data_IF_695487315709
#
_entry.id   IF_695487315709
#
_cell.length_a   1.000
_cell.length_b   1.000
_cell.length_c   1.000
_cell.angle_alpha   90.00
_cell.angle_beta   90.00
_cell.angle_gamma   90.00
#
_symmetry.space_group_name_H-M   'P 1'
#
loop_
_entity.id
_entity.type
_entity.pdbx_description
1 polymer ?
#
# COMPACT_ATOMS: atom_id res chain seq x y z
N UNK A 1 -21.26 9.10 34.28
CA UNK A 1 -20.82 7.70 34.21
C UNK A 1 -21.95 7.23 33.27
N UNK A 2 -21.35 7.56 32.03
CA UNK A 2 -22.39 6.56 30.64
C UNK A 2 -21.66 5.58 30.36
N UNK A 3 -22.54 4.15 30.62
CA UNK A 3 -22.28 2.85 30.54
C UNK A 3 -21.88 3.31 28.76
N UNK A 4 -20.99 2.90 28.07
CA UNK A 4 -20.54 2.25 26.79
C UNK A 4 -21.22 0.75 26.64
N UNK A 5 -21.97 1.39 25.52
CA UNK A 5 -23.16 -0.03 25.06
C UNK A 5 -21.84 -0.93 24.27
N UNK A 6 -22.54 -2.39 24.15
CA UNK A 6 -21.87 -3.43 23.36
C UNK A 6 -21.98 -2.88 22.00
N UNK A 7 -20.55 -3.93 21.44
CA UNK A 7 -19.73 -4.05 19.73
C UNK A 7 -21.47 -4.11 19.14
N UNK A 8 -21.34 -2.91 18.61
CA UNK A 8 -21.96 -3.38 16.85
C UNK A 8 -21.15 -4.54 15.95
N UNK A 9 -21.81 -5.47 16.63
CA UNK A 9 -20.96 -6.77 15.21
C UNK A 9 -22.14 -6.87 14.14
N UNK A 10 -21.95 -6.32 13.00
CA UNK A 10 -22.63 -6.57 11.91
C UNK A 10 -22.09 -7.94 11.45
N UNK A 11 -22.38 -9.38 11.72
CA UNK A 11 -22.04 -10.33 11.17
C UNK A 11 -23.40 -10.98 9.92
N UNK A 12 -22.81 -10.22 9.00
CA UNK A 12 -23.40 -10.31 7.32
C UNK A 12 -22.75 -12.35 7.09
N UNK A 13 -23.89 -13.07 7.22
CA UNK A 13 -23.43 -14.65 7.16
C UNK A 13 -22.01 -14.93 7.72
N UNK A 14 -21.85 -15.77 8.53
CA UNK A 14 -21.01 -16.56 9.35
C UNK A 14 -19.31 -16.32 8.23
N UNK A 15 -19.38 -15.57 7.66
CA UNK A 15 -18.38 -15.34 6.93
C UNK A 15 -17.33 -14.18 6.91
N UNK A 16 -18.41 -12.85 6.86
CA UNK A 16 -17.78 -11.78 7.03
C UNK A 16 -18.04 -11.13 8.28
N UNK A 17 -16.96 -10.49 9.13
CA UNK A 17 -17.20 -9.63 10.09
C UNK A 17 -17.11 -8.48 10.22
N UNK A 18 -17.53 -7.09 10.59
CA UNK A 18 -17.02 -6.16 10.61
C UNK A 18 -17.49 -5.18 11.64
N UNK A 19 -16.08 -4.76 12.17
CA UNK A 19 -16.44 -4.09 13.86
C UNK A 19 -15.97 -2.42 13.66
N UNK A 20 -16.92 -1.57 14.22
CA UNK A 20 -16.72 -0.42 13.84
C UNK A 20 -16.53 0.75 15.52
N UNK A 21 -16.08 1.85 15.86
CA UNK A 21 -15.91 2.24 16.61
C UNK A 21 -16.67 2.92 17.95
N UNK A 22 -17.98 2.93 17.69
CA UNK A 22 -18.83 2.81 18.92
C UNK A 22 -18.87 1.67 19.77
N UNK A 23 -17.89 1.34 19.90
CA UNK A 23 -17.69 0.37 20.99
C UNK A 23 -16.13 0.33 21.04
N UNK A 24 -15.36 -0.06 22.69
CA UNK A 24 -13.74 -0.40 22.74
C UNK A 24 -13.52 -1.39 22.48
N UNK A 25 -12.56 -1.92 21.46
CA UNK A 25 -12.59 -3.07 20.87
C UNK A 25 -10.94 -3.90 21.87
N UNK A 26 -11.55 -3.94 22.91
CA UNK A 26 -10.80 -4.28 23.89
C UNK A 26 -11.24 -6.19 24.08
N UNK A 27 -11.96 -6.45 23.60
CA UNK A 27 -12.28 -7.89 23.74
C UNK A 27 -12.94 -8.44 22.13
N UNK A 28 -11.76 -8.89 21.65
CA UNK A 28 -11.84 -9.42 20.48
C UNK A 28 -12.11 -11.14 20.36
N UNK A 29 -12.25 -11.58 22.00
CA UNK A 29 -12.61 -13.24 21.97
C UNK A 29 -13.48 -14.05 21.19
N UNK A 30 -15.01 -12.91 20.99
CA UNK A 30 -15.84 -13.62 20.12
C UNK A 30 -15.05 -14.20 18.60
N UNK A 31 -14.26 -13.59 18.30
CA UNK A 31 -13.56 -14.26 17.02
C UNK A 31 -13.05 -15.83 17.19
N UNK A 32 -12.63 -16.18 18.23
CA UNK A 32 -12.32 -17.79 18.78
C UNK A 32 -12.63 -18.49 17.96
N UNK A 33 -14.61 -18.09 18.17
CA UNK A 33 -15.51 -19.36 17.76
C UNK A 33 -15.27 -19.22 16.63
N UNK A 34 -14.60 -18.10 15.31
CA UNK A 34 -14.89 -18.62 14.23
C UNK A 34 -14.01 -18.43 13.31
N UNK A 35 -12.61 -18.42 14.31
CA UNK A 35 -11.55 -19.04 13.46
C UNK A 35 -11.19 -19.67 12.27
N UNK A 36 -12.01 -21.05 12.12
CA UNK A 36 -12.05 -21.38 11.24
C UNK A 36 -13.00 -21.12 9.71
N UNK A 37 -13.83 -20.32 10.29
CA UNK A 37 -15.02 -19.84 9.27
C UNK A 37 -14.52 -18.70 8.54
N UNK A 38 -14.24 -17.50 9.38
CA UNK A 38 -14.21 -15.96 9.25
C UNK A 38 -13.35 -16.30 8.06
N UNK A 39 -13.62 -15.43 6.77
CA UNK A 39 -12.88 -15.43 5.47
C UNK A 39 -12.72 -13.56 5.23
N UNK A 40 -13.50 -12.79 6.28
CA UNK A 40 -13.44 -11.46 6.01
C UNK A 40 -13.48 -10.52 7.00
N UNK A 41 -12.23 -10.07 7.62
CA UNK A 41 -12.49 -9.11 8.85
C UNK A 41 -12.26 -7.82 8.51
N UNK A 42 -12.64 -6.68 9.16
CA UNK A 42 -12.93 -5.40 8.76
C UNK A 42 -12.88 -4.84 10.34
N UNK A 43 -12.19 -4.06 10.38
CA UNK A 43 -12.31 -3.48 11.60
C UNK A 43 -11.77 -1.70 11.37
N UNK A 44 -12.32 -1.14 11.87
CA UNK A 44 -12.19 0.24 11.77
C UNK A 44 -11.99 1.09 13.64
N UNK A 45 -11.99 1.97 13.72
CA UNK A 45 -11.69 2.48 14.86
C UNK A 45 -10.65 3.50 15.41
N UNK A 46 -10.48 4.29 16.80
CA UNK A 46 -9.72 4.79 16.93
C UNK A 46 -9.35 4.63 18.28
N UNK A 47 -9.81 3.36 18.94
CA UNK A 47 -9.15 3.30 19.83
C UNK A 47 -7.89 2.06 20.22
N UNK A 48 -7.08 1.76 20.43
CA UNK A 48 -6.08 0.69 20.74
C UNK A 48 -6.63 -0.62 20.79
N UNK A 49 -6.17 -1.62 19.86
CA UNK A 49 -6.20 -2.78 19.49
C UNK A 49 -5.77 -3.98 19.97
N UNK A 50 -6.33 -5.04 20.84
CA UNK A 50 -5.60 -6.17 20.75
C UNK A 50 -5.54 -6.92 19.94
N UNK A 51 -4.47 -7.53 18.75
CA UNK A 51 -4.81 -8.51 17.74
C UNK A 51 -4.57 -10.00 18.22
N UNK A 52 -4.40 -10.34 19.19
CA UNK A 52 -4.19 -11.72 19.75
C UNK A 52 -4.99 -12.80 19.05
N UNK A 53 -6.54 -12.61 19.19
CA UNK A 53 -7.37 -13.20 18.69
C UNK A 53 -7.26 -13.32 16.92
N UNK A 54 -7.36 -12.09 16.20
CA UNK A 54 -7.01 -11.81 14.85
C UNK A 54 -5.97 -12.94 14.61
N UNK A 55 -4.57 -12.88 15.23
CA UNK A 55 -3.64 -14.01 14.93
C UNK A 55 -4.19 -15.62 15.18
N UNK A 56 -4.97 -15.76 15.47
CA UNK A 56 -5.84 -17.21 15.78
C UNK A 56 -6.76 -17.57 14.30
N UNK A 57 -7.30 -16.55 13.28
CA UNK A 57 -7.98 -16.74 11.87
C UNK A 57 -7.53 -17.60 10.80
N UNK A 58 -7.74 -18.64 11.10
CA UNK A 58 -6.92 -19.63 9.92
C UNK A 58 -7.53 -19.52 9.15
N UNK A 59 -8.63 -19.14 8.56
CA UNK A 59 -9.54 -19.29 7.63
C UNK A 59 -9.67 -17.79 6.76
N UNK A 60 -9.15 -16.83 7.25
CA UNK A 60 -9.27 -15.41 7.17
C UNK A 60 -8.26 -15.16 5.74
N UNK A 61 -9.15 -14.84 4.85
CA UNK A 61 -8.55 -14.42 3.66
C UNK A 61 -8.30 -12.76 2.89
N UNK A 62 -9.18 -12.11 3.53
CA UNK A 62 -9.05 -10.65 3.86
C UNK A 62 -9.05 -9.77 5.50
N UNK A 63 -8.18 -9.34 5.49
CA UNK A 63 -7.84 -8.27 6.45
C UNK A 63 -7.67 -6.91 6.02
N UNK A 64 -8.92 -5.97 6.57
CA UNK A 64 -8.79 -4.55 6.81
C UNK A 64 -8.73 -4.35 7.93
N UNK A 65 -7.48 -3.44 8.67
CA UNK A 65 -7.70 -3.04 10.04
C UNK A 65 -7.26 -1.53 9.75
N UNK A 66 -8.15 -0.56 9.95
CA UNK A 66 -8.00 1.23 10.30
C UNK A 66 -8.38 1.05 12.06
N UNK A 67 -7.37 1.04 12.53
CA UNK A 67 -7.59 1.27 13.91
C UNK A 67 -5.99 1.23 14.16
N UNK A 68 -5.51 2.29 14.94
CA UNK A 68 -4.26 1.89 16.12
C UNK A 68 -4.10 0.45 16.81
N UNK A 69 -2.56 0.21 16.41
CA UNK A 69 -2.25 -1.21 17.14
C UNK A 69 -1.86 -0.32 18.84
N UNK A 70 -2.48 -1.28 19.79
CA UNK A 70 -2.33 -1.49 21.09
C UNK A 70 -0.48 -1.49 21.24
N UNK A 71 -0.12 -0.66 21.83
CA UNK A 71 1.51 -0.88 22.48
C UNK A 71 1.81 -2.09 22.03
N UNK A 72 2.89 -2.57 21.53
CA UNK A 72 3.69 -3.72 20.69
C UNK A 72 2.36 -4.45 20.46
N UNK A 73 1.32 -4.93 19.90
CA UNK A 73 0.65 -4.92 19.35
C UNK A 73 1.51 -5.49 17.94
N UNK A 74 1.28 -7.16 17.50
CA UNK A 74 1.85 -7.36 16.10
C UNK A 74 0.86 -8.57 16.18
N UNK A 75 0.61 -8.64 14.49
CA UNK A 75 0.07 -9.19 13.69
C UNK A 75 0.81 -10.07 13.05
N UNK A 76 0.95 -11.29 13.22
CA UNK A 76 1.11 -12.87 12.63
C UNK A 76 0.57 -13.48 11.71
N UNK A 77 1.42 -13.04 10.47
CA UNK A 77 0.37 -13.81 9.32
C UNK A 77 0.51 -14.95 9.08
N UNK A 78 1.46 -15.62 10.16
CA UNK A 78 1.81 -17.14 9.89
C UNK A 78 0.36 -18.31 10.25
N UNK A 79 -0.45 -17.49 11.50
CA UNK A 79 -1.38 -18.35 11.91
C UNK A 79 -2.54 -17.45 10.63
N UNK A 80 -2.53 -17.27 9.84
CA UNK A 80 -3.50 -17.12 8.52
C UNK A 80 -2.99 -17.64 7.07
N UNK A 81 -2.77 -18.57 6.96
CA UNK A 81 -2.25 -19.20 5.74
C UNK A 81 -3.10 -18.79 4.79
N UNK A 82 -4.38 -18.85 4.50
CA UNK A 82 -5.22 -18.18 3.29
C UNK A 82 -5.17 -16.88 3.20
N UNK A 83 -4.53 -15.94 4.02
CA UNK A 83 -4.55 -15.03 3.19
C UNK A 83 -4.13 -14.34 2.09
N UNK A 84 -5.07 -13.81 1.26
CA UNK A 84 -4.76 -12.69 0.25
C UNK A 84 -4.83 -11.46 0.09
N UNK A 85 -5.25 -11.08 1.01
CA UNK A 85 -5.70 -9.33 1.32
C UNK A 85 -5.57 -9.05 2.56
N UNK A 86 -4.39 -8.01 2.42
CA UNK A 86 -4.17 -7.37 3.94
C UNK A 86 -3.62 -5.60 3.36
N UNK A 87 -4.96 -4.68 4.40
CA UNK A 87 -5.17 -3.78 4.64
C UNK A 87 -4.67 -2.98 6.23
N UNK A 88 -3.79 -2.59 6.37
CA UNK A 88 -3.11 -2.08 7.51
C UNK A 88 -3.18 -0.11 7.31
N UNK A 89 -4.24 0.53 7.91
CA UNK A 89 -4.23 1.92 7.54
C UNK A 89 -4.26 2.59 9.30
N UNK A 90 -2.97 2.30 10.11
CA UNK A 90 -2.45 2.34 11.20
C UNK A 90 -1.96 3.92 10.92
N UNK A 91 -2.83 4.84 11.48
CA UNK A 91 -2.81 6.28 11.61
C UNK A 91 -2.44 6.77 12.89
N UNK A 92 -2.31 5.40 14.18
CA UNK A 92 -1.77 6.05 15.25
C UNK A 92 -0.40 6.89 15.35
N UNK A 93 -0.70 7.54 16.85
CA UNK A 93 0.78 8.29 17.38
C UNK A 93 1.85 7.57 17.33
N UNK A 94 3.02 8.26 17.09
CA UNK A 94 4.23 8.05 17.13
C UNK A 94 4.84 6.83 18.39
N UNK A 95 5.10 5.90 17.37
CA UNK A 95 5.77 4.46 18.82
C UNK A 95 4.72 3.56 19.00
N UNK A 96 3.54 3.81 18.31
CA UNK A 96 1.85 3.07 18.82
C UNK A 96 1.59 2.25 17.72
N UNK A 97 2.30 2.01 16.82
CA UNK A 97 1.85 1.37 15.43
C UNK A 97 1.96 -0.25 15.47
N UNK A 98 0.94 -0.54 14.89
CA UNK A 98 0.60 -2.18 14.77
C UNK A 98 1.90 -2.77 14.07
N UNK A 99 2.18 -3.77 14.32
CA UNK A 99 3.68 -4.31 13.53
C UNK A 99 3.12 -5.58 13.19
N UNK A 100 3.41 -5.43 11.72
CA UNK A 100 3.31 -6.82 10.80
C UNK A 100 4.48 -7.62 10.08
N UNK A 101 4.19 -8.89 11.23
CA UNK A 101 4.84 -10.18 10.78
C UNK A 101 4.58 -11.22 9.80
N UNK A 102 4.91 -10.60 8.68
CA UNK A 102 4.87 -11.28 6.94
C UNK A 102 5.12 -12.59 7.35
N UNK A 103 5.94 -13.13 8.61
CA UNK A 103 6.37 -14.62 8.50
C UNK A 103 5.64 -15.84 8.09
N UNK A 104 5.57 -16.85 6.70
CA UNK A 104 4.80 -17.47 6.74
C UNK A 104 3.33 -17.09 5.39
N UNK A 105 3.69 -15.85 4.83
CA UNK A 105 2.36 -15.19 4.41
C UNK A 105 3.09 -15.50 3.05
N UNK A 106 2.64 -16.78 2.45
CA UNK A 106 2.98 -17.11 0.88
C UNK A 106 2.13 -16.76 -0.03
N UNK A 107 0.60 -16.47 0.37
CA UNK A 107 -0.54 -16.43 -0.57
C UNK A 107 -1.24 -14.88 -0.57
N UNK A 108 -0.48 -14.05 -0.33
CA UNK A 108 -0.85 -12.57 -0.42
C UNK A 108 -0.32 -12.41 -1.70
N UNK A 109 -1.63 -11.51 -2.37
CA UNK A 109 -1.64 -11.05 -3.40
C UNK A 109 -1.85 -9.36 -3.23
N UNK A 110 -2.07 -9.26 -2.51
CA UNK A 110 -2.22 -7.42 -2.03
C UNK A 110 -2.07 -7.36 -1.00
N UNK A 111 -1.56 -6.26 -0.61
CA UNK A 111 -1.29 -4.92 -0.23
C UNK A 111 -1.02 -3.95 0.07
N UNK A 112 -1.56 -3.22 1.13
CA UNK A 112 -1.60 -1.69 1.37
C UNK A 112 -1.55 -2.08 3.06
N UNK A 113 -0.08 -0.78 3.08
CA UNK A 113 0.39 -0.65 4.47
C UNK A 113 0.44 1.12 4.48
N UNK A 114 -0.04 1.34 5.72
CA UNK A 114 0.61 3.00 6.10
C UNK A 114 1.51 3.08 6.72
N UNK A 115 2.22 3.91 6.89
CA UNK A 115 3.88 4.48 7.23
C UNK A 115 4.46 2.83 7.82
N UNK A 116 4.70 1.84 6.51
CA UNK A 116 5.17 0.38 6.78
C UNK A 116 7.01 1.29 7.14
N UNK A 117 7.85 0.30 8.19
CA UNK A 117 8.93 0.41 8.37
C UNK A 117 9.47 -0.19 7.80
N UNK A 118 11.42 -0.20 7.67
CA UNK A 118 11.92 -0.77 6.41
C UNK A 118 11.84 -2.06 6.33
N UNK A 119 11.94 -2.70 7.54
CA UNK A 119 11.74 -3.84 7.42
C UNK A 119 10.48 -4.70 7.18
N UNK A 120 9.46 -3.78 6.85
CA UNK A 120 7.92 -4.42 6.80
C UNK A 120 7.72 -3.95 5.33
N UNK A 121 8.71 -3.15 4.99
CA UNK A 121 8.89 -2.55 3.52
C UNK A 121 9.41 -3.93 2.00
N UNK A 122 10.89 -4.60 3.58
CA UNK A 122 11.64 -5.22 2.82
C UNK A 122 10.36 -6.81 2.72
N UNK A 123 9.98 -6.96 4.01
CA UNK A 123 8.89 -8.13 3.74
C UNK A 123 7.86 -8.16 2.92
N UNK A 124 7.08 -7.06 2.61
CA UNK A 124 6.17 -6.92 1.64
C UNK A 124 7.13 -7.23 0.15
N UNK A 125 7.89 -6.63 -0.36
CA UNK A 125 8.95 -6.71 -1.78
C UNK A 125 9.63 -8.40 -1.52
N UNK A 126 9.56 -9.04 -0.49
CA UNK A 126 9.72 -10.80 -0.63
C UNK A 126 8.88 -11.17 -0.38
N UNK A 127 7.18 -11.16 -1.16
CA UNK A 127 6.14 -11.54 -0.67
C UNK A 127 6.11 -12.51 -2.32
N UNK A 128 5.97 -13.73 -2.54
CA UNK A 128 5.99 -14.60 -3.92
C UNK A 128 4.89 -14.15 -4.71
N UNK A 129 3.93 -13.85 -4.38
CA UNK A 129 2.70 -13.96 -5.21
C UNK A 129 1.94 -12.35 -5.13
N UNK A 130 2.90 -11.79 -4.47
CA UNK A 130 2.34 -10.33 -4.25
C UNK A 130 1.47 -9.76 -6.14
N UNK A 131 0.68 -9.54 -6.61
CA UNK A 131 -0.25 -8.40 -7.42
C UNK A 131 0.08 -6.97 -7.37
N UNK A 132 -0.60 -6.27 -6.24
CA UNK A 132 -0.93 -5.07 -5.83
C UNK A 132 -0.22 -5.07 -4.79
N UNK A 133 0.42 -3.76 -4.83
CA UNK A 133 1.38 -3.28 -3.68
C UNK A 133 1.08 -1.70 -3.12
N UNK A 134 0.64 -1.56 -2.10
CA UNK A 134 0.23 0.24 -1.92
C UNK A 134 1.29 0.28 -0.80
N UNK A 135 1.80 1.42 -0.40
CA UNK A 135 3.33 1.47 0.54
C UNK A 135 2.95 3.20 0.91
N UNK A 136 2.39 3.49 1.66
CA UNK A 136 2.06 4.66 2.06
C UNK A 136 2.92 5.33 2.82
N UNK A 137 3.62 6.17 2.57
CA UNK A 137 4.63 6.55 3.80
C UNK A 137 5.52 5.89 4.04
N UNK A 138 6.29 5.14 3.10
CA UNK A 138 7.26 4.20 3.11
C UNK A 138 8.46 4.76 3.74
N UNK A 139 8.92 6.06 3.48
CA UNK A 139 10.45 6.40 3.66
C UNK A 139 11.61 5.88 2.91
N UNK A 140 11.55 4.57 2.93
CA UNK A 140 12.52 4.05 1.61
C UNK A 140 11.46 2.90 0.72
N UNK A 141 11.93 2.94 -0.49
CA UNK A 141 11.54 2.20 -1.62
C UNK A 141 12.40 0.89 -1.86
N UNK A 142 12.18 -0.66 -2.20
CA UNK A 142 13.10 -1.75 -1.85
C UNK A 142 13.42 -2.03 -2.88
N UNK A 143 14.44 -2.27 -3.06
CA UNK A 143 15.49 -2.33 -4.30
C UNK A 143 15.07 -3.67 -5.05
N UNK A 144 14.44 -4.77 -4.74
CA UNK A 144 13.64 -5.85 -5.34
C UNK A 144 12.45 -6.25 -4.30
N UNK A 145 11.61 -6.17 -5.86
CA UNK A 145 10.39 -7.44 -5.59
C UNK A 145 10.98 -8.80 -5.75
N UNK A 146 10.32 -9.79 -5.03
CA UNK A 146 10.42 -11.34 -5.44
C UNK A 146 9.37 -11.53 -5.98
N UNK A 147 8.03 -11.55 -6.50
CA UNK A 147 7.21 -11.62 -6.96
C UNK A 147 6.80 -11.49 -8.63
N UNK A 148 6.87 -12.74 -9.32
CA UNK A 148 6.72 -12.55 -10.50
C UNK A 148 5.53 -11.76 -11.23
N UNK A 149 4.72 -11.64 -10.09
CA UNK A 149 2.98 -11.40 -10.84
C UNK A 149 2.90 -9.97 -10.31
N UNK A 150 3.61 -9.13 -9.81
CA UNK A 150 3.67 -7.39 -9.50
C UNK A 150 2.83 -6.96 -10.70
N UNK A 151 2.00 -6.05 -10.35
CA UNK A 151 1.21 -5.15 -11.78
C UNK A 151 1.00 -3.67 -11.51
N UNK A 152 0.55 -4.00 -10.71
CA UNK A 152 -0.22 -2.73 -9.64
C UNK A 152 1.27 -2.19 -8.27
N UNK A 153 1.48 -0.89 -8.65
CA UNK A 153 3.03 -0.35 -7.48
C UNK A 153 2.15 1.16 -7.22
N UNK A 154 1.69 1.16 -6.07
CA UNK A 154 1.28 2.83 -5.55
C UNK A 154 2.64 2.92 -3.72
N UNK A 155 3.44 4.19 -4.21
CA UNK A 155 4.17 4.13 -3.25
C UNK A 155 4.10 5.99 -3.10
N UNK A 156 4.19 6.00 -1.54
CA UNK A 156 4.44 7.74 -1.17
C UNK A 156 4.99 8.00 0.15
N UNK A 157 5.77 8.99 0.11
CA UNK A 157 6.02 9.37 1.40
C UNK A 157 7.75 8.97 0.85
N UNK A 158 7.99 8.44 0.43
CA UNK A 158 9.49 7.76 -0.07
C UNK A 158 10.37 9.07 -0.57
N UNK A 159 11.75 9.07 0.37
CA UNK A 159 12.59 9.98 0.50
C UNK A 159 14.28 9.33 0.58
N UNK A 160 14.43 7.61 0.23
CA UNK A 160 15.35 7.09 0.31
C UNK A 160 14.78 6.23 -1.15
N UNK A 161 15.80 6.53 -2.42
CA UNK A 161 15.43 5.31 -3.15
C UNK A 161 16.56 4.34 -3.31
N UNK A 162 16.77 3.21 -4.14
CA UNK A 162 17.82 2.23 -4.62
C UNK A 162 18.55 3.18 -5.39
N UNK A 163 19.67 2.46 -6.08
CA UNK A 163 20.20 2.99 -7.43
C UNK A 163 19.92 2.04 -8.69
N UNK A 164 18.83 1.00 -8.52
CA UNK A 164 18.14 0.28 -9.45
C UNK A 164 17.40 -0.81 -8.49
N UNK A 165 16.21 -0.98 -9.37
CA UNK A 165 14.87 -2.07 -8.51
C UNK A 165 14.88 -2.64 -9.75
N UNK A 166 14.64 -3.92 -9.51
CA UNK A 166 14.24 -5.94 -9.89
C UNK A 166 13.09 -6.17 -9.52
N UNK A 167 12.33 -7.10 -10.18
CA UNK A 167 11.11 -7.72 -10.16
C UNK A 167 9.94 -6.58 -9.91
N UNK A 168 10.28 -5.50 -11.22
CA UNK A 168 8.89 -4.77 -11.48
C UNK A 168 8.78 -4.86 -13.45
N UNK A 169 9.12 -5.84 -13.78
CA UNK A 169 9.30 -5.92 -15.02
C UNK A 169 7.71 -6.57 -15.39
N UNK A 170 6.46 -6.75 -14.82
CA UNK A 170 5.26 -6.75 -15.08
C UNK A 170 4.39 -5.90 -14.83
N UNK A 171 5.30 -4.54 -14.01
CA UNK A 171 4.22 -3.52 -13.50
C UNK A 171 3.95 -2.63 -14.67
N UNK A 172 2.62 -2.30 -15.01
CA UNK A 172 1.60 -1.59 -15.82
C UNK A 172 0.78 -0.70 -15.40
N UNK A 173 0.33 0.28 -13.91
CA UNK A 173 0.14 0.91 -13.26
C UNK A 173 1.41 1.06 -12.14
N UNK A 174 1.62 2.68 -12.43
CA UNK A 174 2.50 3.15 -11.18
C UNK A 174 2.20 4.19 -10.60
N UNK A 175 2.12 4.65 -9.45
CA UNK A 175 1.60 5.73 -8.54
C UNK A 175 2.55 6.45 -8.19
N UNK A 176 3.37 7.15 -7.67
CA UNK A 176 3.84 7.34 -7.00
C UNK A 176 3.79 8.91 -6.42
N UNK A 177 3.45 9.48 -5.38
CA UNK A 177 3.07 10.52 -4.39
C UNK A 177 3.97 10.87 -3.76
N UNK A 178 3.84 12.28 -3.49
CA UNK A 178 4.44 12.67 -1.75
C UNK A 178 5.98 12.89 -1.54
N UNK A 179 6.76 12.22 -2.69
CA UNK A 179 7.98 11.79 -2.52
C UNK A 179 9.25 12.81 -2.96
N UNK A 180 10.68 12.48 -2.35
CA UNK A 180 11.41 13.25 -2.52
C UNK A 180 12.84 12.32 -3.38
N UNK A 181 13.91 13.27 -3.37
CA UNK A 181 14.89 12.63 -4.36
C UNK A 181 14.84 11.87 -5.51
N UNK A 182 13.33 11.73 -6.23
CA UNK A 182 13.52 11.04 -7.25
C UNK A 182 13.76 12.08 -8.40
N UNK A 183 14.39 12.41 -9.07
CA UNK A 183 15.61 12.66 -10.25
C UNK A 183 14.24 12.69 -11.82
N UNK A 184 14.45 11.52 -11.80
CA UNK A 184 13.82 10.94 -13.33
C UNK A 184 13.42 9.18 -13.07
N UNK A 185 12.78 8.68 -13.95
CA UNK A 185 12.49 7.47 -13.61
C UNK A 185 12.96 6.18 -14.37
N UNK A 186 14.18 6.55 -14.17
CA UNK A 186 14.94 5.28 -14.78
C UNK A 186 14.84 4.22 -13.87
N UNK A 187 14.80 4.57 -12.61
CA UNK A 187 14.90 3.09 -11.50
C UNK A 187 13.41 1.69 -12.29
N UNK A 188 12.68 2.67 -13.02
CA UNK A 188 11.31 1.93 -13.48
C UNK A 188 11.48 1.39 -15.31
N UNK A 189 13.12 1.31 -15.82
CA UNK A 189 13.05 0.88 -16.76
C UNK A 189 12.38 0.07 -17.42
N UNK A 190 12.98 -1.11 -16.48
CA UNK A 190 12.40 -2.42 -16.59
C UNK A 190 11.50 -2.89 -16.52
N UNK A 191 10.36 -1.62 -16.15
CA UNK A 191 8.70 -2.43 -16.22
C UNK A 191 8.14 -2.47 -17.72
N UNK A 192 7.22 -2.99 -17.68
CA UNK A 192 6.79 -3.00 -18.36
C UNK A 192 5.81 -1.85 -19.11
N UNK A 193 5.58 -1.68 -20.85
CA UNK A 193 5.04 -0.03 -21.01
C UNK A 193 3.99 -0.15 -20.17
N UNK A 194 3.96 1.43 -19.26
CA UNK A 194 3.28 1.63 -18.06
C UNK A 194 1.90 2.04 -19.12
N UNK A 195 0.49 1.55 -18.44
CA UNK A 195 -0.51 2.17 -18.94
C UNK A 195 -1.28 2.79 -17.73
N UNK A 196 -1.09 2.98 -16.91
CA UNK A 196 -1.61 3.77 -15.68
C UNK A 196 -0.43 4.65 -15.32
N UNK A 197 -0.13 5.72 -15.00
CA UNK A 197 1.02 6.47 -14.39
C UNK A 197 0.41 7.78 -14.14
N UNK A 198 0.36 7.84 -12.49
CA UNK A 198 0.27 8.75 -11.42
C UNK A 198 1.25 9.60 -10.69
N UNK A 199 1.78 10.96 -10.81
CA UNK A 199 2.86 11.31 -10.30
C UNK A 199 2.11 12.65 -9.52
N UNK A 200 2.62 12.98 -8.35
CA UNK A 200 2.06 13.84 -7.11
C UNK A 200 3.02 14.23 -6.64
N UNK A 201 3.22 15.60 -6.79
CA UNK A 201 3.93 15.97 -5.10
C UNK A 201 5.46 15.62 -5.82
N UNK A 202 5.96 15.53 -6.18
CA UNK A 202 7.28 15.21 -6.48
C UNK A 202 8.29 16.48 -6.79
N UNK A 203 8.22 16.97 -6.42
CA UNK A 203 9.07 18.32 -6.32
C UNK A 203 10.67 18.70 -6.84
N UNK A 204 11.58 17.23 -6.84
CA UNK A 204 12.44 17.10 -7.33
C UNK A 204 12.36 16.44 -8.70
N UNK A 205 11.32 15.97 -8.89
CA UNK A 205 10.95 15.11 -10.42
C UNK A 205 11.61 16.19 -11.63
N UNK A 206 12.28 15.70 -12.92
CA UNK A 206 12.64 16.56 -13.61
C UNK A 206 12.57 16.10 -15.39
N UNK A 207 12.18 14.45 -14.64
CA UNK A 207 12.03 14.19 -16.42
C UNK A 207 11.89 12.68 -15.87
N UNK A 208 10.47 12.68 -17.18
CA UNK A 208 10.31 11.16 -17.11
C UNK A 208 10.51 10.07 -17.84
N UNK A 209 11.85 10.45 -18.48
CA UNK A 209 13.01 8.92 -19.30
C UNK A 209 12.82 8.21 -17.95
N UNK A 210 13.39 7.19 -18.63
CA UNK A 210 13.11 5.48 -18.20
C UNK A 210 12.16 5.09 -17.80
N UNK A 211 10.68 5.61 -18.61
CA UNK A 211 9.58 4.14 -18.87
C UNK A 211 9.12 4.45 -20.04
N UNK A 212 8.69 3.27 -20.29
CA UNK A 212 7.87 3.55 -21.58
C UNK A 212 6.37 3.63 -21.48
N UNK A 213 5.84 3.99 -22.32
CA UNK A 213 4.22 4.20 -22.10
C UNK A 213 3.64 3.10 -23.24
N UNK A 214 2.38 2.17 -22.54
CA UNK A 214 1.78 1.52 -23.74
C UNK A 214 0.69 2.75 -24.78
N UNK A 215 0.20 1.66 -25.60
CA UNK A 215 -0.31 3.68 -26.91
C UNK A 215 -1.92 3.71 -26.41
N UNK A 216 -2.21 3.24 -25.21
CA UNK A 216 -3.64 3.95 -24.52
C UNK A 216 -3.30 4.29 -23.19
N UNK A 217 -2.49 4.81 -23.12
CA UNK A 217 -1.15 5.32 -21.78
C UNK A 217 -2.08 6.44 -20.66
N UNK A 218 -2.60 6.48 -19.89
CA UNK A 218 -3.47 7.15 -19.10
C UNK A 218 -2.52 7.84 -17.90
N UNK A 219 -2.29 8.93 -18.28
CA UNK A 219 -0.86 9.75 -17.28
C UNK A 219 -1.54 11.08 -16.56
N UNK A 220 -1.65 11.28 -15.21
CA UNK A 220 -2.02 12.37 -14.57
C UNK A 220 -0.49 12.76 -13.88
N UNK A 221 -0.12 14.03 -13.95
CA UNK A 221 0.74 14.26 -12.97
C UNK A 221 0.31 15.53 -12.24
N UNK A 222 0.26 16.05 -11.08
CA UNK A 222 0.16 16.95 -10.38
C UNK A 222 1.66 17.50 -9.69
N UNK A 223 1.46 18.63 -9.19
CA UNK A 223 2.67 19.02 -8.27
C UNK A 223 3.87 18.31 -8.59
N UNK A 224 4.27 18.54 -9.84
CA UNK A 224 5.80 18.10 -10.16
C UNK A 224 6.46 20.01 -10.70
N UNK A 225 6.88 20.48 -9.98
CA UNK A 225 7.13 22.40 -10.45
C UNK A 225 8.38 22.09 -11.67
N UNK A 226 9.25 20.81 -10.99
CA UNK A 226 10.27 20.79 -11.79
C UNK A 226 10.37 19.85 -12.71
N UNK A 227 9.26 19.48 -13.77
CA UNK A 227 9.02 18.94 -14.54
C UNK A 227 9.21 19.50 -16.11
N UNK A 228 10.50 19.13 -16.55
CA UNK A 228 10.75 19.64 -17.87
C UNK A 228 10.72 18.59 -19.02
N UNK A 229 11.33 17.81 -18.95
CA UNK A 229 11.32 16.90 -19.83
C UNK A 229 10.56 15.29 -19.43
N UNK A 230 9.54 15.32 -20.78
CA UNK A 230 8.35 14.29 -20.99
C UNK A 230 9.01 13.04 -21.29
N UNK A 231 10.38 12.92 -21.63
CA UNK A 231 10.88 11.93 -22.48
C UNK A 231 9.97 10.77 -23.42
N UNK A 232 9.59 9.73 -23.74
CA UNK A 232 9.33 9.40 -24.35
C UNK A 232 7.54 9.78 -24.75
N UNK A 233 6.80 10.45 -24.22
CA UNK A 233 5.92 10.91 -23.84
C UNK A 233 5.12 12.28 -24.90
N UNK A 234 4.61 11.23 -26.30
CA UNK A 234 3.90 12.14 -26.96
C UNK A 234 3.46 13.53 -26.55
N UNK A 235 3.51 14.59 -26.69
CA UNK A 235 2.86 15.70 -25.80
C UNK A 235 1.49 15.93 -25.94
N UNK A 236 0.85 15.51 -27.23
CA UNK A 236 -0.01 15.02 -27.99
C UNK A 236 -1.09 13.96 -26.93
N UNK A 237 -0.77 13.00 -26.29
CA UNK A 237 -1.46 12.64 -25.51
C UNK A 237 -1.57 12.43 -24.16
N UNK A 238 -1.18 13.42 -23.51
CA UNK A 238 -1.55 14.03 -22.16
C UNK A 238 -2.37 14.50 -22.24
N UNK A 239 -3.86 13.71 -21.82
CA UNK A 239 -5.16 14.16 -21.71
C UNK A 239 -5.49 13.57 -20.36
N UNK A 240 -5.77 13.88 -19.30
CA UNK A 240 -6.45 13.95 -18.27
C UNK A 240 -6.44 14.70 -17.15
N UNK A 241 -5.19 15.47 -16.59
CA UNK A 241 -4.90 15.76 -15.44
C UNK A 241 -3.86 17.11 -16.61
N UNK A 242 -4.57 18.60 -16.11
CA UNK A 242 -3.79 19.59 -16.78
C UNK A 242 -2.51 19.45 -16.28
N UNK A 243 -1.68 19.60 -16.61
CA UNK A 243 -0.30 20.39 -16.70
C UNK A 243 -0.31 21.41 -15.99
N UNK A 244 -1.12 21.39 -14.82
CA UNK A 244 -1.29 22.82 -14.29
C UNK A 244 0.08 23.48 -13.80
N UNK A 245 1.16 23.62 -14.25
CA UNK A 245 2.41 24.32 -14.38
C UNK A 245 3.22 24.51 -15.81
N UNK A 246 2.46 25.41 -17.00
CA UNK A 246 2.91 25.42 -18.43
C UNK A 246 4.40 25.14 -17.81
N UNK A 247 4.83 24.09 -18.64
CA UNK A 247 6.58 23.54 -18.96
C UNK A 247 6.83 25.02 -19.64
N UNK A 248 7.96 25.46 -19.16
CA UNK A 248 8.51 27.32 -19.67
C UNK A 248 9.32 26.11 -21.30
N UNK A 249 8.51 25.63 -22.14
CA UNK A 249 9.16 24.53 -23.50
C UNK A 249 9.96 26.12 -23.97
N UNK A 250 11.35 26.48 -23.36
CA UNK A 250 12.15 27.66 -24.23
C UNK A 250 12.12 26.63 -25.32
N UNK A 251 11.65 26.72 -26.61
CA UNK A 251 12.08 26.32 -27.78
C UNK A 251 13.08 27.34 -28.11
N UNK A 252 14.13 26.96 -29.02
CA UNK A 252 15.15 28.05 -29.17
C UNK A 252 14.85 29.08 -30.18
#
# INVERSE_FOLDING_TARGET
>A
MAQKGPLALRLWNFKKAFIEDDTPVDDLSFLSRHRDTLRELVITGDEEMDVAEINQLRALERLNINAPGGANAVLRLAGMPSLRQLSILDRGPEGRRLIVDFGGATEIRQVLLAAPDESEVAAVAALPRLADATLEGAGAFPARFASLELTDLTVTGVTSWPASVTGIERVVSLEVAESRGLADLSLFADASPLRFLTLFDLPGLRSLRGVRFADDAEIDIQGCPDLVDLGELDPGRAVGGAVTGSPRLGLP
#
